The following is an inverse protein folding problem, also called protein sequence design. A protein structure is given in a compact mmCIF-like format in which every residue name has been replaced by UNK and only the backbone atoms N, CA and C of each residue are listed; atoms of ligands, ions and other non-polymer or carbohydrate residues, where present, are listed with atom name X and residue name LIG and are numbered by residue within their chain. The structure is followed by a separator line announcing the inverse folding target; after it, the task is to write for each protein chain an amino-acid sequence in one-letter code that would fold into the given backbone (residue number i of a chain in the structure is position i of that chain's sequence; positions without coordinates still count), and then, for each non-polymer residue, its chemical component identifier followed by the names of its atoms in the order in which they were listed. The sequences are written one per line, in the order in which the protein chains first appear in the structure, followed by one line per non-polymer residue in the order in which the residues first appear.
data_IF_513703938466
#
_entry.id   IF_513703938466
#
_cell.length_a   1.000
_cell.length_b   1.000
_cell.length_c   1.000
_cell.angle_alpha   90.00
_cell.angle_beta   90.00
_cell.angle_gamma   90.00
#
_symmetry.space_group_name_H-M   'P 1'
#
loop_
_entity.id
_entity.type
_entity.pdbx_description
1 polymer ?
#
# COMPACT_ATOMS: atom_id res chain seq x y z
N UNK A 1 -7.50 0.26 -3.70
CA UNK A 1 -8.87 0.62 -2.90
C UNK A 1 -9.23 0.77 -1.83
N UNK A 2 -9.95 1.61 -1.29
CA UNK A 2 -10.13 1.69 0.14
C UNK A 2 -11.41 1.22 0.83
N UNK A 3 -11.64 0.11 1.64
CA UNK A 3 -13.10 -0.14 1.73
C UNK A 3 -12.86 0.01 3.67
N UNK A 4 -14.23 0.31 3.85
CA UNK A 4 -14.90 0.36 6.00
C UNK A 4 -16.04 0.21 5.67
N UNK A 5 -16.02 -0.15 7.30
CA UNK A 5 -17.54 -0.84 7.57
C UNK A 5 -17.53 -0.14 8.97
N UNK A 6 -17.41 0.96 9.99
CA UNK A 6 -17.75 1.38 10.60
C UNK A 6 -19.01 1.07 11.45
N UNK A 7 -19.02 0.13 12.63
CA UNK A 7 -20.23 -0.05 13.21
C UNK A 7 -20.20 0.87 14.37
N UNK A 8 -19.23 1.42 15.03
CA UNK A 8 -18.68 1.99 15.86
C UNK A 8 -18.68 3.81 15.75
N UNK A 9 -18.75 4.70 16.65
CA UNK A 9 -17.99 5.81 16.11
C UNK A 9 -16.77 6.19 16.57
N UNK A 10 -15.74 5.65 16.70
CA UNK A 10 -14.66 5.76 17.27
C UNK A 10 -13.55 5.44 16.31
N UNK A 11 -12.34 5.60 16.13
CA UNK A 11 -11.06 5.40 15.29
C UNK A 11 -11.07 3.61 14.90
N UNK A 12 -10.97 3.34 13.47
CA UNK A 12 -11.07 2.27 13.01
C UNK A 12 -9.10 1.69 12.54
N UNK A 13 -8.85 1.07 13.07
CA UNK A 13 -7.61 0.30 12.66
C UNK A 13 -7.90 0.07 11.28
N UNK A 14 -6.51 0.57 10.69
CA UNK A 14 -6.46 0.42 9.37
C UNK A 14 -4.98 -0.37 9.35
N UNK A 15 -5.54 -1.20 8.18
CA UNK A 15 -4.57 -2.26 7.61
C UNK A 15 -4.64 -1.81 5.91
N UNK A 16 -3.31 -1.47 5.76
CA UNK A 16 -2.84 -1.51 4.22
C UNK A 16 -1.97 -3.11 4.06
N UNK A 17 -2.67 -3.46 2.68
CA UNK A 17 -2.56 -4.42 2.02
C UNK A 17 -1.56 -4.07 1.16
N UNK A 18 -0.38 -5.01 0.60
CA UNK A 18 0.57 -4.64 0.05
C UNK A 18 0.47 -6.56 -0.21
N UNK A 19 0.41 -6.03 -2.14
CA UNK A 19 0.21 -7.53 -2.89
C UNK A 19 1.79 -8.15 -2.85
N UNK A 20 2.05 -9.47 -3.17
CA UNK A 20 3.35 -10.29 -2.80
C UNK A 20 3.20 -10.77 -4.89
N UNK A 21 3.81 -12.03 -4.75
CA UNK A 21 3.88 -12.51 -5.32
C UNK A 21 5.84 -12.23 -5.77
N UNK A 22 6.55 -12.97 -6.90
CA UNK A 22 7.88 -12.65 -7.21
C UNK A 22 8.77 -10.93 -7.19
N UNK A 23 7.79 -9.98 -6.69
CA UNK A 23 7.86 -8.59 -6.96
C UNK A 23 8.00 -7.98 -8.21
N UNK A 24 7.76 -9.13 -9.45
CA UNK A 24 7.94 -9.07 -10.98
C UNK A 24 6.68 -9.16 -11.16
N UNK A 25 5.64 -8.92 -10.65
CA UNK A 25 4.18 -8.50 -11.32
C UNK A 25 3.33 -8.50 -10.59
N UNK A 26 2.02 -7.60 -10.52
CA UNK A 26 0.99 -7.75 -9.69
C UNK A 26 0.44 -6.17 -9.36
N UNK A 27 -0.78 -6.25 -8.48
CA UNK A 27 -1.67 -4.88 -8.48
C UNK A 27 -2.52 -5.29 -7.23
N UNK A 28 -2.70 -4.29 -6.59
CA UNK A 28 -3.52 -4.16 -5.07
C UNK A 28 -5.35 -4.44 -5.40
N UNK A 29 -5.52 -4.35 -7.29
CA UNK A 29 -7.42 -4.62 -7.52
C UNK A 29 -7.95 -6.28 -7.22
N UNK A 30 -6.74 -7.02 -7.74
CA UNK A 30 -7.42 -8.69 -7.63
C UNK A 30 -7.73 -8.44 -6.08
N UNK A 31 -7.05 -8.33 -4.97
CA UNK A 31 -7.35 -8.48 -3.53
C UNK A 31 -8.69 -7.69 -3.46
N UNK A 32 -10.08 -8.03 -3.07
CA UNK A 32 -10.86 -8.02 -2.40
C UNK A 32 -11.42 -8.03 -1.21
N UNK A 33 -11.12 -6.82 -0.07
CA UNK A 33 -11.59 -6.76 1.51
C UNK A 33 -12.73 -6.64 1.59
N UNK A 34 -13.82 -6.66 0.74
CA UNK A 34 -15.08 -6.60 1.31
C UNK A 34 -15.71 -7.57 2.08
N UNK A 35 -15.40 -8.76 2.40
CA UNK A 35 -15.27 -9.85 2.94
C UNK A 35 -14.77 -9.67 4.71
N UNK A 36 -13.43 -9.18 4.35
CA UNK A 36 -12.29 -8.95 5.39
C UNK A 36 -13.68 -7.59 6.26
N UNK A 37 -13.54 -6.24 5.60
CA UNK A 37 -14.01 -5.72 6.21
C UNK A 37 -15.68 -6.09 6.32
N UNK A 38 -16.68 -6.74 6.09
CA UNK A 38 -17.88 -6.52 6.83
C UNK A 38 -17.86 -7.36 7.89
N UNK A 39 -16.82 -8.55 8.21
CA UNK A 39 -16.43 -9.32 9.51
C UNK A 39 -15.64 -8.27 10.69
N UNK A 40 -15.05 -7.41 10.08
CA UNK A 40 -13.88 -6.97 11.30
C UNK A 40 -14.25 -5.30 10.90
N UNK A 41 -14.07 -4.76 12.73
CA UNK A 41 -14.37 -3.10 12.26
C UNK A 41 -13.27 -2.32 12.05
N UNK A 42 -12.78 -2.97 10.58
CA UNK A 42 -11.34 -2.21 10.18
C UNK A 42 -11.27 -1.04 9.08
N UNK A 43 -10.84 -0.75 8.46
CA UNK A 43 -10.51 -0.10 7.55
C UNK A 43 -9.27 -0.77 6.35
N UNK A 44 -9.54 -1.49 4.96
CA UNK A 44 -8.29 -2.14 4.34
C UNK A 44 -8.48 -1.38 3.57
N UNK A 45 -6.61 -0.93 2.98
CA UNK A 45 -6.28 -0.04 2.31
C UNK A 45 -5.45 -1.06 1.01
N UNK A 46 -5.67 -1.25 0.18
CA UNK A 46 -5.17 -1.96 -1.22
C UNK A 46 -4.53 -1.08 -2.11
N UNK A 47 -3.01 -1.23 -2.22
CA UNK A 47 -2.22 -0.43 -2.92
C UNK A 47 -1.54 -1.25 -3.70
N UNK A 48 -0.92 -0.20 -5.25
CA UNK A 48 -0.02 -0.49 -6.14
C UNK A 48 1.05 -0.39 -5.73
N UNK A 49 2.33 -0.79 -6.28
CA UNK A 49 3.79 -0.42 -5.81
C UNK A 49 4.44 -1.05 -7.09
N UNK A 50 5.21 0.07 -7.61
CA UNK A 50 5.99 -0.29 -8.90
C UNK A 50 7.01 -1.67 -8.50
N UNK A 51 6.79 -2.66 -9.71
CA UNK A 51 7.23 -4.41 -9.84
C UNK A 51 8.60 -4.21 -10.71
N UNK A 52 8.79 -4.80 -10.46
CA UNK A 52 10.37 -5.64 -12.08
C UNK A 52 11.00 -4.65 -12.07
N UNK A 53 11.77 -4.23 -13.07
CA UNK A 53 12.80 -3.70 -13.04
C UNK A 53 12.21 -1.87 -12.35
N UNK A 54 11.39 -1.31 -12.58
CA UNK A 54 10.57 -0.16 -12.57
C UNK A 54 10.57 0.01 -10.74
N UNK A 55 10.73 -1.12 -10.18
CA UNK A 55 10.80 -0.90 -8.67
C UNK A 55 11.69 -1.64 -7.47
N UNK A 56 12.93 -1.64 -8.98
CA UNK A 56 13.52 -2.88 -8.24
C UNK A 56 15.32 -2.26 -9.26
N UNK A 57 15.04 -1.48 -9.85
CA UNK A 57 16.83 -1.65 -10.51
C UNK A 57 17.54 0.00 -9.75
N UNK A 58 18.79 -1.12 -9.89
CA UNK A 58 19.82 -0.46 -9.17
C UNK A 58 20.63 0.21 -10.30
N UNK A 59 20.75 1.56 -10.67
CA UNK A 59 20.98 2.27 -11.64
C UNK A 59 22.50 2.39 -11.17
N UNK A 60 23.10 1.90 -9.69
CA UNK A 60 24.18 2.63 -9.22
C UNK A 60 25.50 1.77 -9.78
N UNK A 61 25.82 1.96 -10.96
CA UNK A 61 26.64 0.58 -12.21
C UNK A 61 28.18 1.45 -11.73
N UNK A 62 28.29 2.67 -10.97
CA UNK A 62 29.87 2.63 -10.61
C UNK A 62 29.84 3.49 -9.20
N UNK A 63 30.29 3.73 -8.35
CA UNK A 63 30.48 4.22 -6.84
C UNK A 63 30.19 5.95 -7.08
N UNK A 64 30.43 6.74 -8.04
CA UNK A 64 29.91 7.76 -8.04
C UNK A 64 28.46 8.25 -8.56
N UNK A 65 27.58 7.32 -9.46
CA UNK A 65 26.46 7.66 -10.04
C UNK A 65 25.86 7.31 -8.50
N UNK A 66 24.39 8.21 -7.55
CA UNK A 66 24.18 7.90 -6.48
C UNK A 66 22.61 8.31 -6.99
N UNK A 67 21.40 6.94 -7.35
CA UNK A 67 20.35 6.80 -8.19
C UNK A 67 20.14 6.46 -6.40
N UNK A 68 18.64 6.62 -5.54
CA UNK A 68 17.98 6.08 -5.04
C UNK A 68 17.66 4.77 -5.90
N UNK A 69 17.77 3.38 -5.36
CA UNK A 69 17.22 2.07 -5.71
C UNK A 69 15.73 1.53 -4.76
N UNK A 70 15.35 0.58 -5.00
CA UNK A 70 14.27 -0.10 -4.54
C UNK A 70 13.21 0.69 -4.30
N UNK A 71 12.84 1.73 -5.67
CA UNK A 71 11.69 2.06 -5.42
C UNK A 71 10.63 1.41 -5.28
N UNK A 72 9.66 0.28 -5.39
CA UNK A 72 8.90 -0.31 -4.69
C UNK A 72 8.77 -0.30 -3.50
N UNK A 73 9.95 -0.13 -2.62
CA UNK A 73 9.85 -0.34 -1.00
C UNK A 73 9.77 1.81 -0.74
N UNK A 74 10.08 2.28 -1.29
CA UNK A 74 9.66 3.52 -1.38
C UNK A 74 8.68 4.18 -1.77
N UNK A 75 7.67 3.37 -2.57
CA UNK A 75 6.46 3.29 -3.09
C UNK A 75 5.66 2.83 -2.03
N UNK A 76 5.85 2.13 -1.17
CA UNK A 76 5.53 1.50 0.06
C UNK A 76 5.28 2.13 1.59
N UNK A 77 6.23 2.79 1.43
CA UNK A 77 6.61 3.59 2.56
C UNK A 77 5.51 5.23 2.42
N UNK A 78 6.07 5.92 1.22
CA UNK A 78 5.12 6.61 0.60
C UNK A 78 3.30 6.68 0.89
N UNK A 79 3.20 5.18 0.77
CA UNK A 79 1.63 4.66 1.08
C UNK A 79 1.31 4.92 2.84
N UNK A 80 2.01 4.16 3.18
CA UNK A 80 1.65 4.13 4.95
C UNK A 80 2.21 5.54 5.39
N UNK A 81 3.38 6.33 4.97
CA UNK A 81 2.97 8.18 5.40
C UNK A 81 1.81 8.71 4.51
N UNK A 82 1.52 8.47 3.47
CA UNK A 82 -0.11 8.75 3.05
C UNK A 82 -1.32 8.64 3.84
N UNK A 83 -1.28 7.38 4.04
CA UNK A 83 -2.18 6.67 5.00
C UNK A 83 -2.32 7.31 6.29
N UNK A 84 -1.35 7.37 6.94
CA UNK A 84 -1.08 7.95 8.44
C UNK A 84 -1.52 9.32 8.70
N UNK A 85 -1.23 10.22 7.31
CA UNK A 85 -1.75 11.49 7.19
C UNK A 85 -3.18 12.25 6.92
N UNK A 86 -3.83 10.66 6.38
CA UNK A 86 -4.89 11.18 6.08
C UNK A 86 -5.81 10.75 7.26
N UNK A 87 -6.81 12.09 7.78
CA UNK A 87 -7.50 12.06 8.78
C UNK A 87 -8.89 11.87 8.90
N UNK A 88 -9.24 10.93 7.73
CA UNK A 88 -10.94 10.86 7.69
C UNK A 88 -10.98 9.74 6.18
N UNK A 89 -11.11 8.16 6.77
CA UNK A 89 -11.48 7.31 5.88
C UNK A 89 -12.81 6.69 6.10
N UNK A 90 -13.24 7.14 7.11
CA UNK A 90 -14.78 6.81 7.78
C UNK A 90 -15.43 8.02 7.55
N UNK A 91 -16.00 9.16 6.79
CA UNK A 91 -16.50 10.27 6.07
C UNK A 91 -16.87 10.15 4.59
N UNK A 92 -17.20 9.28 4.63
CA UNK A 92 -18.00 8.80 3.07
C UNK A 92 -19.15 8.58 2.87
#
# INVERSE_FOLDING_TARGET
MILANGKNNGPLAVVVFVHGEDFAYGAGHPYDPSMFVSQMNVIVVTMNYRVGVLGFLNANADGYFKSPANFALLDIIAALHWTQHRKSFGKM
#
